data_IF_025541272615
#
_entry.id   IF_025541272615
#
_cell.length_a   1.000
_cell.length_b   1.000
_cell.length_c   1.000
_cell.angle_alpha   90.00
_cell.angle_beta   90.00
_cell.angle_gamma   90.00
#
_symmetry.space_group_name_H-M   'P 1'
#
loop_
_entity.id
_entity.type
_entity.pdbx_description
1 polymer ?
#
# COMPACT_ATOMS: atom_id res chain seq x y z
N UNK A 1 -4.84 0.75 1.59
CA UNK A 1 -5.13 -0.50 1.49
C UNK A 1 -4.45 -1.58 1.37
N UNK A 2 -4.11 -2.94 2.10
CA UNK A 2 -3.29 -3.72 1.43
C UNK A 2 -3.93 -5.37 0.49
N UNK A 3 -3.40 -5.07 -0.31
CA UNK A 3 -3.69 -6.60 -0.80
C UNK A 3 -2.95 -6.87 -2.28
N UNK A 4 -3.32 -7.96 -2.74
CA UNK A 4 -2.15 -8.56 -3.86
C UNK A 4 -3.40 -9.28 -5.29
N UNK A 5 -4.20 -8.43 -5.62
CA UNK A 5 -5.34 -8.78 -6.73
C UNK A 5 -5.89 -7.10 -7.60
N UNK A 6 -5.83 -7.43 -8.50
CA UNK A 6 -6.58 -5.92 -9.22
C UNK A 6 -7.87 -5.23 -8.88
N UNK A 7 -8.70 -6.52 -7.52
CA UNK A 7 -10.15 -5.98 -7.26
C UNK A 7 -9.34 -5.15 -6.01
N UNK A 8 -8.58 -5.31 -5.58
CA UNK A 8 -7.51 -4.90 -3.94
C UNK A 8 -7.62 -3.19 -4.74
N UNK A 9 -6.96 -3.02 -5.80
CA UNK A 9 -6.37 -2.09 -6.43
C UNK A 9 -7.43 -1.25 -6.62
N UNK A 10 -8.55 -1.41 -7.51
CA UNK A 10 -9.88 -1.18 -7.73
C UNK A 10 -10.32 -0.20 -7.00
N UNK A 11 -10.73 -1.51 -5.57
CA UNK A 11 -11.68 -0.71 -4.72
C UNK A 11 -10.56 -0.27 -3.87
N UNK A 12 -8.91 0.02 -3.86
CA UNK A 12 -8.26 1.42 -3.34
C UNK A 12 -8.56 2.25 -3.93
N UNK A 13 -8.70 2.28 -5.18
CA UNK A 13 -8.54 3.90 -6.67
C UNK A 13 -10.37 3.98 -5.79
N UNK A 14 -11.23 3.25 -5.97
CA UNK A 14 -12.67 3.45 -5.98
C UNK A 14 -12.56 4.50 -4.65
N UNK A 15 -11.93 3.95 -3.53
CA UNK A 15 -11.93 4.72 -1.92
C UNK A 15 -11.09 5.60 -1.73
N UNK A 16 -10.35 6.08 -2.73
CA UNK A 16 -9.27 7.21 -2.14
C UNK A 16 -8.25 6.89 -1.66
N UNK A 17 -7.80 6.05 -0.98
CA UNK A 17 -6.93 5.28 -0.25
C UNK A 17 -5.60 4.92 -0.76
N UNK A 18 -4.55 5.17 -0.40
CA UNK A 18 -3.17 4.16 -0.77
C UNK A 18 -3.56 2.92 -0.79
N UNK A 19 -2.58 2.38 -1.78
CA UNK A 19 -2.76 0.59 -1.67
C UNK A 19 -1.49 0.40 -1.87
N UNK A 20 -1.23 -0.69 -1.31
CA UNK A 20 -0.33 -1.08 -0.82
C UNK A 20 -0.17 -2.80 -1.80
N UNK A 21 0.59 -3.17 -2.72
CA UNK A 21 0.77 -4.31 -3.08
C UNK A 21 1.41 -5.59 -2.30
N UNK A 22 0.71 -6.39 -1.91
CA UNK A 22 1.46 -7.66 -0.99
C UNK A 22 1.82 -8.70 -1.65
N UNK A 23 2.96 -9.03 -1.36
CA UNK A 23 3.60 -9.79 -2.68
C UNK A 23 3.87 -10.65 -3.79
N UNK A 24 3.17 -8.96 -4.63
CA UNK A 24 2.89 -8.57 -5.98
C UNK A 24 3.32 -7.53 -6.30
N UNK A 25 4.95 -7.90 -6.85
CA UNK A 25 5.55 -6.67 -7.74
C UNK A 25 4.54 -6.19 -9.03
N UNK A 26 4.21 -6.86 -9.47
CA UNK A 26 3.37 -6.35 -10.83
C UNK A 26 2.59 -5.85 -11.01
N UNK A 27 1.50 -5.69 -9.68
CA UNK A 27 0.55 -4.89 -9.45
C UNK A 27 0.90 -3.23 -9.43
N UNK A 28 0.46 -2.36 -9.80
CA UNK A 28 0.68 -1.10 -10.35
C UNK A 28 0.01 -0.25 -8.64
N UNK A 29 0.87 -0.14 -7.61
CA UNK A 29 0.60 0.00 -6.34
C UNK A 29 1.49 1.30 -5.35
N UNK A 30 1.41 2.26 -5.07
CA UNK A 30 1.99 2.98 -4.30
C UNK A 30 3.17 2.35 -3.16
N UNK A 31 3.16 1.27 -2.82
CA UNK A 31 4.12 0.59 -2.58
C UNK A 31 3.77 -1.18 -2.39
N UNK A 32 5.13 -1.65 -2.36
CA UNK A 32 5.36 -3.00 -2.55
C UNK A 32 5.62 -3.86 -1.26
N UNK A 33 5.14 -4.91 -0.83
CA UNK A 33 5.65 -5.34 0.34
C UNK A 33 5.57 -7.27 -0.03
N UNK A 34 6.43 -7.49 0.26
CA UNK A 34 7.26 -8.68 0.37
C UNK A 34 7.18 -9.69 1.61
N UNK A 35 7.34 -9.08 2.56
CA UNK A 35 6.67 -9.55 3.78
C UNK A 35 6.04 -8.16 4.81
N UNK A 36 4.93 -9.11 5.61
CA UNK A 36 4.24 -8.15 6.90
C UNK A 36 5.11 -7.36 7.44
N UNK A 37 6.50 -7.32 7.84
CA UNK A 37 7.41 -6.96 8.71
C UNK A 37 8.02 -6.12 8.32
N UNK A 38 8.19 -5.73 6.54
CA UNK A 38 8.26 -4.27 6.15
C UNK A 38 7.07 -3.64 6.30
N UNK A 39 5.90 -3.76 6.83
CA UNK A 39 4.67 -3.24 6.55
C UNK A 39 5.13 -1.64 8.07
N UNK A 40 5.33 -2.26 9.07
CA UNK A 40 6.13 -1.76 10.46
C UNK A 40 7.13 -0.22 10.22
N UNK A 41 8.27 -0.61 9.38
CA UNK A 41 9.15 1.35 9.27
C UNK A 41 8.25 1.71 7.72
N UNK A 42 7.35 1.19 7.00
CA UNK A 42 6.50 1.96 5.87
C UNK A 42 5.61 2.80 6.78
N UNK A 43 4.78 2.38 7.69
CA UNK A 43 3.93 3.07 8.43
C UNK A 43 4.63 4.38 9.05
N UNK A 44 5.42 3.98 9.71
CA UNK A 44 6.43 4.93 10.30
C UNK A 44 6.99 6.42 9.47
N UNK A 45 7.00 6.04 8.06
CA UNK A 45 7.14 6.87 7.28
C UNK A 45 6.09 7.94 6.99
N UNK A 46 4.90 7.09 6.32
CA UNK A 46 3.71 7.64 6.33
C UNK A 46 3.26 8.20 7.23
N UNK A 47 3.31 8.11 8.57
CA UNK A 47 2.85 9.21 9.78
C UNK A 47 3.84 10.10 10.04
N UNK A 48 5.41 10.14 9.54
CA UNK A 48 6.09 11.38 9.87
C UNK A 48 6.10 12.42 8.79
N UNK A 49 4.92 12.54 7.54
CA UNK A 49 4.78 13.36 6.77
C UNK A 49 3.77 14.68 7.47
N UNK A 50 4.11 15.79 8.09
CA UNK A 50 3.15 16.48 8.34
C UNK A 50 2.64 16.86 7.79
N UNK A 51 1.00 16.73 7.05
CA UNK A 51 0.24 17.64 6.24
C UNK A 51 0.41 19.05 5.95
N UNK A 52 0.80 19.73 5.42
CA UNK A 52 1.00 21.13 5.21
C UNK A 52 -0.20 22.02 5.09
#
# INVERSE_FOLDING_TARGET
YIGDSEVDLETSQRAGVLFIAYRNEVLEADHHLGDFAELIPLLGQLGSHPGH
#
